data_IF_561525476131
#
_entry.id   IF_561525476131
#
_cell.length_a   1.000
_cell.length_b   1.000
_cell.length_c   1.000
_cell.angle_alpha   90.00
_cell.angle_beta   90.00
_cell.angle_gamma   90.00
#
_symmetry.space_group_name_H-M   'P 1'
#
loop_
_entity.id
_entity.type
_entity.pdbx_description
1 polymer ?
#
# COMPACT_ATOMS: atom_id res chain seq x y z
N UNK A 1 25.62 17.10 -18.77
CA UNK A 1 25.81 17.35 -17.53
C UNK A 1 24.41 16.76 -16.96
N UNK A 2 24.33 15.85 -16.52
CA UNK A 2 22.93 15.36 -16.27
C UNK A 2 22.65 15.44 -14.71
N UNK A 3 22.07 16.13 -14.11
CA UNK A 3 21.47 16.37 -12.99
C UNK A 3 20.05 15.25 -13.01
N UNK A 4 20.33 14.46 -12.86
CA UNK A 4 19.29 13.29 -11.97
C UNK A 4 19.30 13.57 -10.48
N UNK A 5 18.41 14.73 -10.34
CA UNK A 5 17.75 14.91 -8.72
C UNK A 5 16.12 14.10 -8.65
N UNK A 6 16.07 12.60 -8.50
CA UNK A 6 15.08 11.45 -8.13
C UNK A 6 15.42 12.22 -6.53
N UNK A 7 14.12 13.14 -6.23
CA UNK A 7 13.58 13.20 -4.36
C UNK A 7 12.80 12.28 -4.24
N UNK A 8 12.92 11.16 -3.82
CA UNK A 8 11.83 9.97 -3.43
C UNK A 8 12.64 10.47 -1.88
N UNK A 9 11.48 10.66 -1.15
CA UNK A 9 11.43 11.43 0.49
C UNK A 9 12.47 10.23 1.25
N UNK A 10 14.04 10.83 1.63
CA UNK A 10 14.11 9.80 3.06
C UNK A 10 13.86 10.47 4.06
N UNK A 11 12.85 9.50 5.07
CA UNK A 11 12.71 9.63 5.93
C UNK A 11 13.97 9.76 6.81
N UNK A 12 14.63 10.69 7.50
CA UNK A 12 15.57 10.53 8.43
C UNK A 12 14.86 10.71 9.66
N UNK A 13 15.05 9.26 10.17
CA UNK A 13 15.08 9.10 11.67
C UNK A 13 16.00 9.81 12.28
N UNK A 14 15.21 10.60 13.38
CA UNK A 14 16.27 11.72 13.99
C UNK A 14 15.83 10.56 15.56
N UNK A 15 16.72 9.79 16.54
CA UNK A 15 16.67 9.43 16.84
C UNK A 15 17.53 10.39 18.26
N UNK A 16 16.30 10.84 19.34
CA UNK A 16 16.22 11.28 20.33
C UNK A 16 16.94 10.24 21.80
N UNK A 17 18.24 10.21 21.85
CA UNK A 17 18.72 9.36 23.13
C UNK A 17 18.07 10.88 24.40
N UNK A 18 16.92 10.25 24.95
CA UNK A 18 16.70 10.70 26.49
C UNK A 18 17.27 9.58 27.58
N UNK A 19 18.52 10.00 28.41
CA UNK A 19 18.76 9.20 29.66
C UNK A 19 18.11 9.58 30.60
N UNK A 20 17.21 8.90 30.91
CA UNK A 20 16.50 9.23 32.32
C UNK A 20 16.40 8.14 33.51
N UNK A 21 17.12 8.19 34.14
CA UNK A 21 17.32 7.05 35.76
C UNK A 21 16.38 7.70 36.68
N UNK A 22 15.54 6.45 37.18
CA UNK A 22 14.50 7.18 38.07
C UNK A 22 14.31 5.71 39.09
N UNK A 23 14.94 5.04 39.77
CA UNK A 23 14.43 4.28 40.95
C UNK A 23 13.52 3.99 41.48
N UNK A 24 12.92 2.66 41.90
CA UNK A 24 12.06 2.14 42.92
C UNK A 24 11.02 1.54 42.90
N UNK A 25 11.27 0.11 43.45
CA UNK A 25 10.75 -0.50 44.72
C UNK A 25 9.13 -0.50 44.75
N UNK A 26 7.76 -1.58 44.66
CA UNK A 26 7.88 -2.36 45.74
C UNK A 26 7.33 -3.49 45.15
N UNK A 27 7.78 -4.74 45.57
CA UNK A 27 7.06 -6.20 45.81
C UNK A 27 5.07 -6.24 46.31
N UNK A 28 4.57 -6.84 45.88
CA UNK A 28 3.92 -7.56 47.19
C UNK A 28 3.31 -8.78 45.88
N UNK A 29 3.86 -10.25 46.80
CA UNK A 29 3.42 -11.34 46.52
C UNK A 29 2.10 -11.61 47.11
N UNK A 30 1.38 -11.98 46.83
CA UNK A 30 -0.25 -13.25 47.91
C UNK A 30 -0.05 -14.54 47.10
N UNK A 31 0.42 -15.72 47.61
CA UNK A 31 0.25 -16.73 47.64
C UNK A 31 -1.16 -17.22 47.93
N UNK A 32 -1.77 -18.56 47.14
CA UNK A 32 -2.11 -19.51 47.81
C UNK A 32 -3.44 -20.25 46.59
N UNK A 33 -3.30 -21.36 46.06
CA UNK A 33 -3.16 -23.01 47.00
C UNK A 33 -4.82 -23.13 46.79
N UNK A 34 -5.15 -24.07 45.91
CA UNK A 34 -6.53 -24.88 45.88
C UNK A 34 -6.34 -25.89 45.23
N UNK A 35 -5.88 -26.91 45.52
CA UNK A 35 -5.71 -28.74 44.89
C UNK A 35 -7.25 -28.81 45.20
N UNK A 36 -8.19 -30.16 44.21
CA UNK A 36 -8.73 -30.87 44.01
C UNK A 36 -8.46 -31.93 43.48
N UNK A 37 -8.26 -32.98 43.49
CA UNK A 37 -8.47 -33.87 42.90
C UNK A 37 -9.71 -34.72 42.13
N UNK A 38 -9.21 -35.14 41.22
CA UNK A 38 -9.89 -36.45 40.18
C UNK A 38 -10.68 -37.48 41.13
N UNK A 39 -11.56 -38.74 40.48
CA UNK A 39 -11.42 -39.73 39.45
C UNK A 39 -12.63 -39.88 39.10
N UNK A 40 -12.86 -40.63 37.71
CA UNK A 40 -13.99 -41.86 37.50
C UNK A 40 -14.35 -41.39 36.03
N UNK A 41 -14.43 -41.79 35.02
CA UNK A 41 -14.45 -43.59 35.12
C UNK A 41 -15.17 -44.04 33.95
N UNK A 42 -14.72 -45.26 33.04
CA UNK A 42 -15.55 -45.46 32.10
C UNK A 42 -15.62 -45.38 30.75
N UNK A 43 -14.95 -45.74 29.91
CA UNK A 43 -14.82 -47.03 29.17
C UNK A 43 -16.11 -47.23 28.00
N UNK A 44 -15.27 -47.95 26.76
CA UNK A 44 -15.93 -48.82 25.67
C UNK A 44 -16.30 -48.12 24.71
N UNK A 45 -15.60 -48.41 23.67
CA UNK A 45 -16.12 -48.83 22.49
C UNK A 45 -15.83 -48.47 21.26
N UNK A 46 -14.61 -48.74 20.40
CA UNK A 46 -14.98 -49.16 19.09
C UNK A 46 -15.36 -48.64 18.04
N UNK A 47 -14.56 -48.57 16.88
CA UNK A 47 -14.47 -48.57 15.65
C UNK A 47 -15.74 -47.63 14.48
N UNK A 48 -14.03 -47.34 13.83
CA UNK A 48 -14.69 -47.42 12.50
C UNK A 48 -13.82 -46.67 11.82
N UNK A 49 -12.59 -46.75 11.47
CA UNK A 49 -12.16 -46.15 9.93
C UNK A 49 -12.77 -45.81 8.67
N UNK A 50 -13.25 -44.88 7.95
CA UNK A 50 -12.60 -45.56 6.79
C UNK A 50 -11.36 -43.81 5.73
N UNK A 51 -10.06 -44.23 6.17
CA UNK A 51 -9.49 -42.88 5.00
C UNK A 51 -10.41 -42.84 4.00
N UNK A 52 -10.43 -41.72 3.33
CA UNK A 52 -10.29 -41.23 2.24
C UNK A 52 -9.04 -40.76 1.63
N UNK A 53 -8.64 -41.09 1.28
CA UNK A 53 -7.39 -41.13 -0.38
C UNK A 53 -7.05 -39.50 0.05
N UNK A 54 -6.41 -38.62 0.23
CA UNK A 54 -5.52 -37.64 -0.45
C UNK A 54 -5.01 -37.69 -1.43
N UNK A 55 -6.05 -37.80 -2.45
CA UNK A 55 -5.65 -36.85 -3.69
C UNK A 55 -4.82 -35.54 -3.78
N UNK A 56 -3.93 -35.73 -3.59
CA UNK A 56 -2.71 -34.18 -3.30
C UNK A 56 -2.84 -33.75 -5.23
N UNK A 57 -4.04 -32.89 -5.54
CA UNK A 57 -3.69 -32.45 -6.71
C UNK A 57 -2.90 -31.31 -6.33
N UNK A 58 -1.60 -31.42 -6.76
CA UNK A 58 -1.22 -30.44 -6.98
C UNK A 58 -1.23 -29.41 -8.49
N UNK A 59 -2.05 -28.13 -7.78
CA UNK A 59 -2.38 -27.56 -8.67
C UNK A 59 -0.72 -26.96 -8.95
N UNK A 60 -0.45 -26.34 -9.75
CA UNK A 60 0.61 -26.07 -10.44
C UNK A 60 0.02 -24.89 -11.13
N UNK A 61 -0.09 -23.70 -9.96
CA UNK A 61 -0.63 -22.56 -10.70
C UNK A 61 0.48 -22.04 -11.64
N UNK A 62 0.84 -22.52 -12.92
CA UNK A 62 1.34 -22.16 -13.94
C UNK A 62 0.29 -20.17 -14.10
N UNK A 63 1.77 -19.09 -13.48
CA UNK A 63 1.64 -17.96 -13.89
C UNK A 63 1.23 -17.76 -15.21
N UNK A 64 0.45 -18.13 -16.13
CA UNK A 64 0.61 -17.84 -17.20
C UNK A 64 0.53 -15.81 -17.02
N UNK A 65 1.92 -15.35 -17.68
CA UNK A 65 1.98 -14.22 -18.26
C UNK A 65 1.29 -14.00 -19.67
N UNK A 66 0.06 -13.84 -19.08
CA UNK A 66 -0.76 -13.33 -20.18
C UNK A 66 -0.21 -11.99 -20.39
N UNK A 67 0.42 -11.77 -21.68
CA UNK A 67 0.96 -10.44 -21.85
C UNK A 67 -0.49 -9.26 -22.12
N UNK A 68 -1.05 -8.84 -20.95
CA UNK A 68 -1.94 -7.88 -21.24
C UNK A 68 -1.26 -6.80 -22.03
N UNK A 69 -2.46 -6.35 -23.32
CA UNK A 69 -2.15 -5.41 -24.12
C UNK A 69 -2.16 -4.40 -23.51
N UNK A 70 -1.44 -3.37 -23.37
CA UNK A 70 -1.51 -1.91 -22.21
C UNK A 70 -2.39 -0.71 -23.56
N UNK A 71 -3.08 -0.05 -22.74
CA UNK A 71 -4.05 1.07 -23.70
C UNK A 71 -2.46 2.02 -24.61
N UNK A 72 -3.26 2.28 -25.64
CA UNK A 72 -2.21 3.36 -26.52
C UNK A 72 -1.85 4.71 -25.65
N UNK A 73 -3.06 4.83 -24.91
CA UNK A 73 -3.25 6.24 -23.67
C UNK A 73 -1.70 5.90 -22.84
N UNK A 74 -1.27 4.79 -22.42
CA UNK A 74 0.08 4.45 -21.79
C UNK A 74 1.22 5.52 -22.39
N UNK A 75 0.90 5.83 -23.59
CA UNK A 75 2.61 6.22 -24.22
C UNK A 75 2.68 7.50 -24.18
N UNK A 76 1.70 7.86 -23.58
CA UNK A 76 1.60 9.90 -23.16
C UNK A 76 1.24 9.73 -21.81
N UNK A 77 2.33 11.00 -21.47
CA UNK A 77 2.40 11.54 -19.95
C UNK A 77 0.55 12.37 -20.06
N UNK A 78 0.20 11.90 -18.86
CA UNK A 78 -1.57 12.23 -18.97
C UNK A 78 -1.42 13.62 -18.01
N UNK A 79 -1.66 15.09 -18.24
CA UNK A 79 -2.13 16.03 -18.06
C UNK A 79 -2.69 16.31 -17.08
N UNK A 80 -2.61 16.57 -15.56
CA UNK A 80 -3.35 17.10 -14.43
C UNK A 80 -4.16 18.55 -14.52
N UNK A 81 -4.87 18.07 -14.57
CA UNK A 81 -5.86 19.41 -14.46
C UNK A 81 -6.94 19.33 -13.15
N UNK A 82 -6.80 20.31 -12.35
CA UNK A 82 -7.13 20.61 -11.01
C UNK A 82 -8.84 20.72 -11.44
N UNK A 83 -9.90 20.18 -11.10
CA UNK A 83 -10.92 20.35 -11.02
C UNK A 83 -11.67 21.62 -10.36
N UNK A 84 -10.73 22.31 -9.70
CA UNK A 84 -11.12 23.46 -8.74
C UNK A 84 -11.97 23.36 -8.15
N UNK A 85 -12.17 24.34 -7.29
CA UNK A 85 -13.36 24.37 -5.79
C UNK A 85 -12.64 23.79 -4.49
N UNK A 86 -13.62 23.51 -3.22
CA UNK A 86 -13.35 22.95 -2.39
C UNK A 86 -12.74 21.60 -2.25
N UNK A 87 -11.31 21.48 -1.88
CA UNK A 87 -10.74 20.27 -1.78
C UNK A 87 -11.41 19.25 -1.03
N UNK A 88 -11.51 18.18 -1.60
CA UNK A 88 -12.38 16.88 -0.81
C UNK A 88 -11.23 16.40 0.43
N UNK A 89 -12.76 16.10 1.31
CA UNK A 89 -11.95 15.67 2.63
C UNK A 89 -11.61 14.16 2.93
N UNK A 90 -12.03 13.55 2.15
CA UNK A 90 -11.97 12.13 1.76
C UNK A 90 -11.30 11.81 0.71
N UNK A 91 -10.41 10.42 0.88
CA UNK A 91 -9.76 9.66 -0.87
C UNK A 91 -11.06 9.90 -1.83
N UNK A 92 -10.59 10.33 -2.89
CA UNK A 92 -11.44 10.23 -3.64
C UNK A 92 -10.54 9.49 -5.37
N UNK A 93 -11.77 8.17 -5.79
CA UNK A 93 -11.01 7.22 -6.77
C UNK A 93 -11.96 7.25 -8.37
N UNK A 94 -11.15 7.60 -9.26
CA UNK A 94 -11.99 8.01 -10.22
C UNK A 94 -11.02 7.25 -11.31
N UNK A 95 -11.67 6.19 -11.81
CA UNK A 95 -10.93 5.17 -12.88
C UNK A 95 -11.66 6.08 -14.52
N UNK A 96 -9.92 6.48 -14.86
CA UNK A 96 -10.12 7.32 -16.21
C UNK A 96 -9.90 6.11 -17.35
N UNK A 97 -9.31 4.83 -16.72
CA UNK A 97 -9.83 3.99 -17.86
C UNK A 97 -9.14 2.37 -17.05
N UNK A 98 -10.37 1.86 -17.69
CA UNK A 98 -10.55 0.42 -16.98
C UNK A 98 -9.81 -0.24 -17.21
N UNK A 99 -8.81 -1.38 -16.65
CA UNK A 99 -7.80 -2.28 -16.92
C UNK A 99 -8.40 -3.49 -17.33
N UNK A 100 -7.83 -4.27 -18.05
CA UNK A 100 -8.41 -6.19 -18.17
C UNK A 100 -7.72 -6.58 -17.79
N UNK A 101 -6.99 -6.69 -16.78
CA UNK A 101 -5.54 -7.53 -16.48
C UNK A 101 -6.05 -7.89 -14.95
N UNK A 102 -5.03 -8.66 -14.39
CA UNK A 102 -4.94 -8.88 -13.26
C UNK A 102 -4.96 -7.86 -11.87
N UNK A 103 -6.10 -7.82 -11.13
CA UNK A 103 -6.40 -6.52 -10.00
C UNK A 103 -5.23 -6.95 -9.24
N UNK A 104 -5.22 -5.82 -8.75
CA UNK A 104 -4.09 -5.31 -7.17
C UNK A 104 -5.06 -5.95 -5.90
N UNK A 105 -4.97 -6.71 -5.29
CA UNK A 105 -5.48 -7.01 -4.16
C UNK A 105 -4.97 -6.76 -2.79
N UNK A 106 -3.40 -6.87 -2.92
CA UNK A 106 -2.80 -7.10 -1.54
C UNK A 106 -1.98 -5.80 -1.57
N UNK A 107 -1.60 -4.67 -0.47
CA UNK A 107 -0.35 -4.08 -0.31
C UNK A 107 0.71 -4.62 0.07
N UNK A 108 1.18 -6.08 0.02
CA UNK A 108 2.58 -6.27 -0.49
C UNK A 108 3.09 -6.36 -1.64
N UNK A 109 1.96 -6.77 -2.81
CA UNK A 109 2.12 -6.87 -4.45
C UNK A 109 3.42 -5.84 -4.54
N UNK A 110 4.10 -6.38 -5.62
CA UNK A 110 4.84 -5.35 -6.26
C UNK A 110 4.08 -4.68 -7.78
N UNK A 111 4.07 -3.53 -8.18
CA UNK A 111 3.60 -3.04 -8.90
C UNK A 111 4.72 -2.40 -9.72
N UNK A 112 4.22 -2.52 -11.73
CA UNK A 112 5.22 -1.62 -11.96
C UNK A 112 3.88 -0.21 -12.93
N UNK A 113 4.43 1.01 -12.30
CA UNK A 113 3.67 2.17 -12.76
C UNK A 113 4.06 3.10 -13.26
N UNK A 114 3.63 4.07 -13.88
CA UNK A 114 3.97 5.36 -14.50
C UNK A 114 2.81 5.77 -13.83
N UNK A 115 3.55 7.19 -12.92
CA UNK A 115 2.33 8.49 -12.28
C UNK A 115 2.81 9.74 -12.78
N UNK A 116 2.26 10.50 -12.61
CA UNK A 116 1.72 12.55 -12.15
C UNK A 116 1.73 12.32 -11.29
N UNK A 117 2.17 13.44 -10.63
CA UNK A 117 1.74 14.04 -8.64
C UNK A 117 1.35 15.17 -9.15
N UNK A 118 0.48 16.22 -8.67
CA UNK A 118 0.31 17.83 -9.21
C UNK A 118 -0.38 17.95 -7.66
N UNK A 119 0.03 19.68 -7.51
CA UNK A 119 -1.04 20.08 -6.28
C UNK A 119 -2.43 19.95 -7.24
N UNK A 120 -3.31 20.17 -5.67
CA UNK A 120 -4.95 20.39 -6.21
C UNK A 120 -5.03 21.76 -6.59
N UNK A 121 -4.72 22.83 -5.80
CA UNK A 121 -4.60 24.10 -5.72
C UNK A 121 -4.25 24.80 -6.97
N UNK A 122 -3.48 24.15 -8.09
CA UNK A 122 -3.07 24.85 -9.44
C UNK A 122 -2.64 24.22 -10.28
N UNK A 123 -2.87 22.92 -9.67
CA UNK A 123 -2.28 21.75 -11.33
C UNK A 123 -0.26 21.78 -10.65
N UNK A 124 0.04 22.19 -9.80
CA UNK A 124 1.45 22.48 -10.10
C UNK A 124 2.09 20.98 -9.96
N UNK A 125 2.56 20.13 -11.26
CA UNK A 125 3.26 18.92 -10.84
C UNK A 125 4.90 19.40 -10.14
N UNK A 126 4.91 17.99 -8.96
CA UNK A 126 6.01 18.22 -8.35
C UNK A 126 6.51 16.60 -8.45
N UNK A 127 5.86 16.25 -8.65
CA UNK A 127 6.74 14.51 -8.76
C UNK A 127 6.12 13.79 -10.49
N UNK A 128 6.76 13.19 -10.65
CA UNK A 128 6.33 12.54 -12.05
C UNK A 128 7.03 11.40 -12.23
N UNK A 129 6.87 9.84 -12.65
CA UNK A 129 7.91 8.60 -12.79
C UNK A 129 8.24 8.54 -14.39
N UNK A 130 7.08 9.71 -15.26
CA UNK A 130 7.10 9.44 -17.11
C UNK A 130 8.61 9.49 -17.71
N UNK A 131 9.20 9.81 -17.15
CA UNK A 131 10.43 10.02 -17.53
C UNK A 131 12.05 8.53 -16.94
N UNK A 132 11.19 7.98 -16.53
CA UNK A 132 11.93 7.07 -16.14
C UNK A 132 10.91 5.40 -15.81
N UNK A 133 9.82 5.84 -16.79
CA UNK A 133 9.08 5.02 -17.44
C UNK A 133 9.46 3.43 -17.79
N UNK A 134 8.28 2.11 -16.99
CA UNK A 134 7.89 2.55 -16.15
C UNK A 134 8.75 1.85 -14.81
N UNK A 135 8.46 2.48 -13.56
CA UNK A 135 9.36 2.34 -12.48
C UNK A 135 8.11 1.08 -11.51
N UNK A 136 9.31 -0.13 -11.03
CA UNK A 136 8.25 -1.04 -10.02
C UNK A 136 8.68 -0.23 -8.57
N UNK A 137 7.82 -0.89 -8.05
CA UNK A 137 7.54 -0.24 -6.42
C UNK A 137 6.82 -1.38 -6.09
N UNK A 138 7.13 -1.60 -4.97
CA UNK A 138 6.18 -2.39 -3.75
C UNK A 138 4.92 -1.12 -2.95
N UNK A 139 3.90 -2.09 -2.88
CA UNK A 139 2.81 -0.87 -2.89
C UNK A 139 3.09 -0.17 -1.55
N UNK A 140 3.48 -1.10 -0.48
CA UNK A 140 3.70 -1.09 1.03
C UNK A 140 4.89 0.58 1.49
N UNK A 141 3.76 1.17 2.25
CA UNK A 141 4.33 2.13 2.35
C UNK A 141 5.24 2.37 2.99
N UNK A 142 5.82 1.37 3.99
CA UNK A 142 6.96 0.94 4.49
C UNK A 142 8.04 0.87 3.46
N UNK A 143 7.84 0.26 2.47
CA UNK A 143 9.06 0.15 0.99
C UNK A 143 8.71 1.07 -0.01
N UNK A 144 7.71 1.68 -0.07
CA UNK A 144 7.73 2.93 -1.26
C UNK A 144 7.61 3.56 -1.16
N UNK A 145 7.67 4.31 -0.08
CA UNK A 145 7.57 5.98 0.53
C UNK A 145 6.70 6.31 -0.02
N UNK A 146 5.06 5.62 -0.68
CA UNK A 146 4.08 6.50 -0.88
C UNK A 146 3.07 7.11 0.20
N UNK A 147 2.67 8.39 -0.09
CA UNK A 147 1.44 8.26 1.04
C UNK A 147 0.22 7.20 1.18
N UNK A 148 0.21 7.09 2.73
CA UNK A 148 -1.28 5.75 2.40
C UNK A 148 -2.17 6.26 1.60
N UNK A 149 -2.96 7.43 1.06
CA UNK A 149 -4.08 7.25 0.23
C UNK A 149 -3.66 7.41 -1.03
N UNK A 150 -2.12 6.98 -1.21
CA UNK A 150 -1.85 6.54 -2.48
C UNK A 150 -1.95 5.04 -2.78
N UNK A 151 -1.62 4.36 -1.63
CA UNK A 151 -1.84 2.90 -1.67
C UNK A 151 -2.92 2.36 -1.38
N UNK A 152 -3.78 2.89 -0.77
CA UNK A 152 -5.47 2.64 -0.60
C UNK A 152 -6.21 3.08 -2.07
N UNK A 153 -5.59 3.80 -2.05
CA UNK A 153 -6.45 4.60 -3.86
C UNK A 153 -5.82 3.30 -4.95
N UNK A 154 -4.75 2.59 -4.77
CA UNK A 154 -4.33 2.21 -5.86
C UNK A 154 -5.10 0.16 -6.13
N UNK A 155 -5.64 -0.23 -4.72
CA UNK A 155 -6.10 -0.92 -4.12
C UNK A 155 -7.46 -1.36 -5.28
N UNK A 156 -7.55 -2.19 -5.85
CA UNK A 156 -8.76 -2.94 -6.59
C UNK A 156 -8.48 -2.34 -7.79
N UNK A 157 -7.40 -2.12 -8.28
CA UNK A 157 -6.88 -1.68 -9.69
C UNK A 157 -6.19 -2.25 -10.86
N UNK A 158 -7.01 -2.64 -12.09
CA UNK A 158 -6.36 -3.52 -12.61
C UNK A 158 -4.96 -3.17 -13.38
N UNK A 159 -4.43 -3.83 -13.83
CA UNK A 159 -3.69 -4.02 -15.43
C UNK A 159 -3.56 -3.66 -16.14
N UNK A 160 -3.61 -2.62 -16.99
CA UNK A 160 -4.12 -1.35 -18.15
C UNK A 160 -4.99 -0.70 -17.79
N UNK A 161 -5.15 -0.38 -16.47
CA UNK A 161 -5.75 0.86 -16.24
C UNK A 161 -5.11 1.85 -15.73
N UNK A 162 -5.85 3.28 -16.35
CA UNK A 162 -5.57 4.52 -15.54
C UNK A 162 -6.62 5.12 -14.38
N UNK A 163 -5.69 5.14 -13.49
CA UNK A 163 -6.56 6.12 -11.81
C UNK A 163 -6.40 7.64 -12.16
N UNK A 164 -6.95 8.39 -11.32
CA UNK A 164 -7.11 9.65 -10.88
C UNK A 164 -7.46 9.20 -9.48
N UNK A 165 -6.36 9.77 -8.50
CA UNK A 165 -6.44 9.68 -6.77
C UNK A 165 -6.39 11.35 -6.63
N UNK A 166 -7.39 11.69 -6.01
CA UNK A 166 -7.48 13.29 -5.31
C UNK A 166 -6.89 12.91 -3.84
N UNK A 167 -6.11 13.23 -3.33
CA UNK A 167 -5.62 12.88 -1.72
C UNK A 167 -5.95 14.01 -1.05
N UNK A 168 -6.56 13.69 0.16
CA UNK A 168 -6.64 14.97 1.18
C UNK A 168 -4.94 15.01 1.83
N UNK A 169 -4.73 16.09 2.93
CA UNK A 169 -4.03 16.40 3.50
C UNK A 169 -3.70 14.84 4.66
N UNK A 170 -4.55 14.60 5.33
CA UNK A 170 -4.93 13.38 6.20
C UNK A 170 -4.37 11.87 6.15
N UNK A 171 -4.39 12.37 4.22
CA UNK A 171 -3.71 10.90 3.90
C UNK A 171 -2.39 10.79 3.32
N UNK A 172 -2.11 11.98 3.25
CA UNK A 172 -1.06 12.15 2.33
C UNK A 172 0.11 13.15 3.59
N UNK A 173 0.83 14.46 3.54
CA UNK A 173 1.45 14.68 4.33
C UNK A 173 1.60 15.54 5.53
N UNK A 174 -0.25 15.58 5.65
CA UNK A 174 -0.32 16.43 6.45
C UNK A 174 -0.29 17.61 7.18
N UNK A 175 0.00 18.06 8.13
CA UNK A 175 0.58 19.47 8.49
C UNK A 175 2.18 20.18 8.57
N UNK A 176 2.79 19.24 7.83
CA UNK A 176 4.25 18.88 7.07
C UNK A 176 4.57 19.43 5.90
N UNK A 177 5.23 20.54 5.45
CA UNK A 177 5.83 20.44 4.57
C UNK A 177 6.44 19.05 3.91
N UNK A 178 6.75 19.05 2.14
CA UNK A 178 7.87 18.06 1.72
C UNK A 178 8.09 18.84 0.38
N UNK A 179 9.16 18.79 0.71
CA UNK A 179 9.79 19.53 -0.37
C UNK A 179 9.25 20.62 -1.76
N UNK A 180 8.60 20.39 -2.31
CA UNK A 180 7.50 21.67 -3.00
C UNK A 180 6.42 21.87 -2.44
N UNK A 181 6.23 20.53 -1.57
CA UNK A 181 4.21 20.40 -1.09
C UNK A 181 4.30 21.14 -0.04
N UNK A 182 3.71 22.36 -0.12
CA UNK A 182 3.07 22.64 0.94
C UNK A 182 2.80 21.87 2.16
N UNK A 183 2.41 22.36 3.69
CA UNK A 183 1.70 21.91 4.50
C UNK A 183 -0.06 21.45 3.97
N UNK A 184 -0.68 20.79 4.66
CA UNK A 184 -1.99 20.93 4.55
C UNK A 184 -2.28 20.50 3.02
N UNK A 185 -1.26 20.49 2.07
CA UNK A 185 -1.89 20.12 0.64
C UNK A 185 -2.54 18.64 0.13
N UNK A 186 -3.83 19.45 -0.52
CA UNK A 186 -4.42 18.07 -1.43
C UNK A 186 -3.30 17.67 -2.47
N UNK A 187 -3.10 16.53 -2.86
CA UNK A 187 -2.81 16.19 -3.99
C UNK A 187 -3.35 15.62 -4.91
N UNK A 188 -2.87 15.51 -6.29
CA UNK A 188 -4.00 14.88 -6.89
C UNK A 188 -2.72 13.95 -8.01
N UNK A 189 -3.08 12.50 -8.01
CA UNK A 189 -2.36 11.45 -8.84
C UNK A 189 -2.68 10.78 -9.87
N UNK A 190 -2.74 10.52 -10.81
CA UNK A 190 -2.67 10.50 -12.34
C UNK A 190 -1.51 8.72 -12.64
N UNK A 191 -2.54 7.38 -12.33
CA UNK A 191 -1.42 6.31 -12.22
C UNK A 191 -2.09 5.43 -13.51
N UNK A 192 -1.28 4.71 -13.75
CA UNK A 192 -0.95 4.05 -14.74
C UNK A 192 -0.45 2.82 -14.18
N UNK A 193 -1.34 1.85 -14.34
CA UNK A 193 -1.17 0.35 -13.50
C UNK A 193 -0.15 -0.43 -14.80
N UNK A 194 0.76 -0.94 -15.27
CA UNK A 194 1.49 -2.09 -15.92
C UNK A 194 1.62 -2.75 -15.90
N UNK A 195 2.07 -3.69 -14.68
CA UNK A 195 2.15 -4.65 -14.43
C UNK A 195 1.81 -4.95 -12.43
N UNK A 196 1.48 -6.71 -11.99
CA UNK A 196 1.55 -7.12 -10.90
C UNK A 196 2.59 -8.25 -10.93
N UNK A 197 3.86 -8.16 -9.67
CA UNK A 197 4.12 -9.55 -9.67
C UNK A 197 4.49 -9.72 -7.90
#
# INVERSE_FOLDING_TARGET
>A
MRKTLSIICVVAAVGGVVAGCGSSSKSSASTAAGVVLAPGGGATSAAATPTPASTTTTTSSSTSSSSVKLPAAFKTEPTIKSPGGTPPKKLVIKNLITGTGPALTEPTQTVTIAYVGALYTNSKVFDSSWKDVPSTHTISQAASGFVPGFEQGLLGMKVGGRRELIIPPSLAYKNKKQGSIPANSTLIFIVDLHAIS
#
